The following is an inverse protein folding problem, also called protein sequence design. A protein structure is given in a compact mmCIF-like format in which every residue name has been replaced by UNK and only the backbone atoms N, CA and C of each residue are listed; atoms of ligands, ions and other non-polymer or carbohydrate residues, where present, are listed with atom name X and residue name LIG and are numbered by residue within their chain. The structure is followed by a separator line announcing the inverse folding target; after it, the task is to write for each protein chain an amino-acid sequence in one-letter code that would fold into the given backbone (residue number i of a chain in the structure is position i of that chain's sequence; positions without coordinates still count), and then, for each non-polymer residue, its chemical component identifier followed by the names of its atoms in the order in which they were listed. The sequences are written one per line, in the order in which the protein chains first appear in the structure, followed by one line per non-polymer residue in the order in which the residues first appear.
data_IF_374897126523
#
_entry.id   IF_374897126523
#
_cell.length_a   1.000
_cell.length_b   1.000
_cell.length_c   1.000
_cell.angle_alpha   90.00
_cell.angle_beta   90.00
_cell.angle_gamma   90.00
#
_symmetry.space_group_name_H-M   'P 1'
#
loop_
_entity.id
_entity.type
_entity.pdbx_description
1 polymer ?
#
# COMPACT_ATOMS: atom_id res chain seq x y z
N UNK A 1 -1.64 -14.81 16.92
CA UNK A 1 -3.24 -14.10 18.14
C UNK A 1 -3.98 -13.14 17.04
N UNK A 2 -5.14 -14.31 16.81
CA UNK A 2 -6.23 -14.01 15.81
C UNK A 2 -7.23 -12.75 16.72
N UNK A 3 -6.99 -11.61 16.49
CA UNK A 3 -7.62 -10.49 16.85
C UNK A 3 -8.69 -9.93 16.24
N UNK A 4 -10.06 -9.76 16.70
CA UNK A 4 -10.86 -9.19 15.83
C UNK A 4 -10.73 -7.66 15.60
N UNK A 5 -11.39 -8.03 14.15
CA UNK A 5 -11.13 -6.75 13.54
C UNK A 5 -11.34 -5.19 14.05
N UNK A 6 -11.53 -5.26 15.07
CA UNK A 6 -11.68 -4.10 15.71
C UNK A 6 -11.33 -3.90 16.90
N UNK A 7 -10.40 -4.88 17.66
CA UNK A 7 -9.57 -5.02 18.62
C UNK A 7 -7.85 -4.91 18.40
N UNK A 8 -7.63 -5.19 16.64
CA UNK A 8 -6.76 -5.33 15.83
C UNK A 8 -6.66 -3.81 15.22
N UNK A 9 -8.03 -2.96 15.33
CA UNK A 9 -7.24 -1.59 14.78
C UNK A 9 -7.11 -0.69 15.90
N UNK A 10 -8.17 -1.18 17.19
CA UNK A 10 -7.39 -0.35 18.36
C UNK A 10 -5.93 -0.32 19.14
N UNK A 11 -4.96 -1.51 18.50
CA UNK A 11 -3.84 -2.01 18.76
C UNK A 11 -3.34 -0.93 18.13
N UNK A 12 -3.79 -0.87 16.80
CA UNK A 12 -2.54 -0.26 15.79
C UNK A 12 -2.31 1.11 15.60
N UNK A 13 -3.40 1.41 16.01
CA UNK A 13 -4.01 3.09 16.72
C UNK A 13 -2.99 3.48 17.13
N UNK A 14 -2.83 2.81 18.84
CA UNK A 14 -2.16 3.04 19.72
C UNK A 14 -0.41 2.88 19.38
N UNK A 15 -0.03 2.21 18.38
CA UNK A 15 1.37 1.68 18.21
C UNK A 15 2.25 3.22 17.24
N UNK A 16 1.04 3.73 16.20
CA UNK A 16 1.47 4.92 15.66
C UNK A 16 1.75 5.99 16.17
N UNK A 17 2.81 6.63 15.84
CA UNK A 17 3.42 7.95 16.67
C UNK A 17 3.23 9.23 15.32
N UNK A 18 3.56 8.31 14.09
CA UNK A 18 3.58 9.09 12.84
C UNK A 18 2.72 10.06 12.60
N UNK A 19 2.38 11.29 12.32
CA UNK A 19 0.76 12.14 12.21
C UNK A 19 0.07 11.68 10.69
N UNK A 20 1.15 11.53 9.60
CA UNK A 20 0.35 11.02 8.28
C UNK A 20 -0.11 9.52 8.65
N UNK A 21 0.68 8.52 9.13
CA UNK A 21 -0.01 7.37 9.58
C UNK A 21 -1.35 7.00 10.34
N UNK A 22 -1.38 8.24 11.66
CA UNK A 22 -2.52 8.23 12.21
C UNK A 22 -3.43 8.53 11.42
N UNK A 23 -3.49 9.68 10.56
CA UNK A 23 -4.64 10.21 10.00
C UNK A 23 -4.81 9.36 8.44
N UNK A 24 -3.79 8.52 8.07
CA UNK A 24 -4.73 6.99 7.06
C UNK A 24 -5.53 6.35 8.07
N UNK A 25 -4.84 5.60 9.28
CA UNK A 25 -5.42 4.93 9.96
C UNK A 25 -7.27 5.53 10.84
N UNK A 26 -7.08 6.65 11.06
CA UNK A 26 -8.31 7.07 11.28
C UNK A 26 -9.45 7.06 10.15
N UNK A 27 -9.41 7.26 8.70
CA UNK A 27 -10.23 7.06 7.47
C UNK A 27 -10.01 5.81 7.34
N UNK A 28 -8.70 4.91 7.67
CA UNK A 28 -9.50 3.58 7.14
C UNK A 28 -10.57 3.30 7.61
N UNK A 29 -10.44 3.34 9.29
CA UNK A 29 -10.76 2.63 10.26
C UNK A 29 -12.74 3.10 9.81
N UNK A 30 -12.54 4.53 9.73
CA UNK A 30 -13.77 5.49 9.42
C UNK A 30 -14.75 4.50 8.43
N UNK A 31 -13.90 4.12 7.24
CA UNK A 31 -14.04 3.58 5.66
C UNK A 31 -14.64 2.26 6.06
N UNK A 32 -13.96 1.15 7.15
CA UNK A 32 -14.94 0.13 7.17
C UNK A 32 -15.83 -0.29 8.43
N UNK A 33 -16.27 0.69 8.89
CA UNK A 33 -16.96 1.16 10.04
C UNK A 33 -18.07 1.49 9.25
N UNK A 34 -18.35 2.26 8.42
CA UNK A 34 -19.51 2.58 7.82
C UNK A 34 -20.11 1.20 6.60
N UNK A 35 -20.00 0.17 6.97
CA UNK A 35 -20.32 -1.02 7.09
C UNK A 35 -21.05 -1.64 5.21
N UNK A 36 -20.19 -0.78 4.58
CA UNK A 36 -20.36 -1.23 3.04
C UNK A 36 -18.93 -0.68 2.43
N UNK A 37 -18.02 -1.59 2.77
CA UNK A 37 -16.37 -1.59 2.17
C UNK A 37 -16.10 -2.28 0.86
N UNK A 38 -15.73 -1.76 -0.06
CA UNK A 38 -15.35 -2.85 -0.91
C UNK A 38 -14.71 -3.77 -0.49
N UNK A 39 -13.55 -3.78 0.81
CA UNK A 39 -12.61 -4.88 0.81
C UNK A 39 -13.52 -6.34 1.37
N UNK A 40 -14.83 -5.72 1.87
CA UNK A 40 -15.70 -7.24 2.07
C UNK A 40 -16.84 -7.40 1.05
N UNK A 41 -17.05 -6.58 0.04
CA UNK A 41 -18.26 -6.90 -1.64
C UNK A 41 -17.36 -7.94 -2.43
N UNK A 42 -16.10 -6.65 -2.33
CA UNK A 42 -15.68 -7.80 -4.00
C UNK A 42 -14.40 -8.51 -3.73
N UNK A 43 -13.90 -9.00 -2.17
CA UNK A 43 -12.83 -9.93 -2.08
C UNK A 43 -13.53 -11.38 -1.05
N UNK A 44 -12.61 -12.02 -1.38
CA UNK A 44 -13.01 -13.60 -0.88
C UNK A 44 -12.71 -13.13 0.63
N UNK A 45 -11.56 -12.88 0.89
CA UNK A 45 -10.96 -12.28 2.08
C UNK A 45 -10.14 -11.11 1.94
N UNK A 46 -9.88 -10.40 2.29
CA UNK A 46 -8.54 -8.77 2.64
C UNK A 46 -8.05 -9.32 4.41
N UNK A 47 -6.75 -8.70 4.59
CA UNK A 47 -6.03 -8.70 5.63
C UNK A 47 -5.43 -7.32 5.28
N UNK A 48 -5.26 -6.42 6.43
CA UNK A 48 -3.77 -5.61 6.65
C UNK A 48 -2.85 -5.40 7.67
N UNK A 49 -1.64 -4.90 7.84
CA UNK A 49 -0.89 -4.82 8.71
C UNK A 49 -0.05 -3.43 8.66
N UNK A 50 0.60 -3.08 9.79
CA UNK A 50 1.40 -2.06 9.77
C UNK A 50 2.82 -2.71 9.70
N UNK A 51 3.93 -2.27 8.84
CA UNK A 51 5.29 -2.85 8.96
C UNK A 51 5.91 -1.97 9.81
N UNK A 52 6.80 -2.30 10.48
CA UNK A 52 7.83 -1.85 11.38
C UNK A 52 9.08 -1.85 11.01
N UNK A 53 9.64 -0.64 10.56
CA UNK A 53 11.12 -0.35 9.97
C UNK A 53 12.49 -1.29 10.66
N UNK A 54 11.90 -1.67 11.85
CA UNK A 54 13.31 -2.22 12.37
C UNK A 54 13.16 -3.89 12.42
N UNK A 55 11.84 -4.58 12.17
CA UNK A 55 11.57 -6.05 12.60
C UNK A 55 11.41 -6.76 11.33
N UNK A 56 10.86 -5.92 10.42
CA UNK A 56 10.12 -6.07 9.41
C UNK A 56 11.14 -6.66 8.12
N UNK A 57 11.42 -7.62 7.37
CA UNK A 57 12.09 -8.21 6.35
C UNK A 57 11.59 -7.45 4.89
N UNK A 58 10.36 -7.50 5.08
CA UNK A 58 9.82 -6.64 3.74
C UNK A 58 10.28 -5.23 3.45
N UNK A 59 10.93 -5.02 2.18
CA UNK A 59 11.26 -3.67 1.47
C UNK A 59 11.13 -3.71 -0.11
N UNK A 60 10.97 -2.65 -0.21
CA UNK A 60 11.58 -2.83 -2.18
C UNK A 60 13.13 -1.95 -1.88
N UNK A 61 13.75 -2.51 -2.37
CA UNK A 61 15.49 -2.00 -2.92
C UNK A 61 14.80 -1.19 -3.55
N UNK A 62 15.59 0.34 -3.35
CA UNK A 62 15.55 1.26 -4.33
C UNK A 62 16.97 2.12 -4.43
N UNK A 63 17.43 2.76 -5.48
CA UNK A 63 19.17 3.62 -5.62
C UNK A 63 18.57 4.81 -5.36
N UNK A 64 20.17 5.06 -4.03
CA UNK A 64 19.60 6.37 -4.07
C UNK A 64 21.05 7.04 -4.49
N UNK A 65 20.63 8.29 -5.13
CA UNK A 65 21.82 8.63 -6.10
C UNK A 65 22.56 9.60 -5.13
N UNK A 66 22.03 10.34 -4.21
CA UNK A 66 22.79 11.34 -3.45
C UNK A 66 23.89 10.61 -2.71
N UNK A 67 23.60 8.86 -2.01
CA UNK A 67 24.72 8.01 -1.67
C UNK A 67 25.55 7.32 -2.49
N UNK A 68 24.76 7.24 -3.88
CA UNK A 68 25.33 5.94 -4.54
C UNK A 68 25.05 4.94 -3.95
N UNK A 69 24.20 4.26 -3.20
CA UNK A 69 24.27 2.83 -2.81
C UNK A 69 22.48 2.78 -2.58
N UNK A 70 21.99 1.44 -2.66
CA UNK A 70 20.92 0.41 -2.63
C UNK A 70 20.59 0.83 -1.21
N UNK A 71 19.35 1.32 -0.97
CA UNK A 71 18.40 1.49 0.13
C UNK A 71 17.28 0.45 0.30
N UNK A 72 16.87 0.78 1.28
CA UNK A 72 15.56 -0.38 1.80
C UNK A 72 14.49 0.94 1.83
N UNK A 73 13.55 0.74 1.43
CA UNK A 73 12.52 0.86 1.49
C UNK A 73 10.68 -0.03 1.95
N UNK A 74 10.74 0.52 3.06
CA UNK A 74 9.95 -0.06 3.84
C UNK A 74 8.44 0.83 3.88
N UNK A 75 7.43 0.04 3.21
CA UNK A 75 6.11 1.14 2.90
C UNK A 75 5.68 1.26 4.77
N UNK A 76 4.76 2.05 4.95
CA UNK A 76 3.89 2.26 6.34
C UNK A 76 3.03 1.25 6.50
N UNK A 77 2.32 0.79 5.30
CA UNK A 77 1.26 -0.59 5.72
C UNK A 77 1.57 -1.29 4.07
N UNK A 78 0.71 -2.84 4.79
CA UNK A 78 0.87 -3.40 3.86
C UNK A 78 -0.98 -4.06 3.76
N UNK A 79 -1.58 -4.12 2.80
CA UNK A 79 -2.41 -5.38 2.31
C UNK A 79 -2.98 -6.21 1.41
N UNK A 80 -3.56 -7.75 2.05
CA UNK A 80 -3.82 -8.43 1.40
C UNK A 80 -4.83 -8.34 0.54
N UNK A 81 -5.37 -9.02 -0.47
CA UNK A 81 -6.92 -9.15 -0.86
C UNK A 81 -6.86 -10.55 -1.64
N UNK A 82 -7.82 -11.22 -1.57
CA UNK A 82 -7.86 -12.28 -2.70
C UNK A 82 -9.43 -12.65 -3.19
N UNK A 83 -9.38 -12.91 -4.24
CA UNK A 83 -10.32 -13.08 -5.36
C UNK A 83 -10.18 -14.40 -6.37
N UNK A 84 -10.77 -15.51 -5.72
CA UNK A 84 -10.54 -16.68 -6.87
C UNK A 84 -9.37 -17.36 -6.68
N UNK A 85 -8.02 -17.16 -7.98
CA UNK A 85 -7.11 -17.14 -8.32
C UNK A 85 -5.76 -15.98 -7.81
N UNK A 86 -6.69 -14.86 -8.00
CA UNK A 86 -5.94 -13.09 -8.15
C UNK A 86 -5.70 -13.18 -6.30
N UNK A 87 -4.14 -12.84 -6.27
CA UNK A 87 -3.58 -12.50 -5.00
C UNK A 87 -2.84 -11.09 -5.06
N UNK A 88 -3.61 -9.57 -4.54
CA UNK A 88 -2.87 -8.67 -4.61
C UNK A 88 -2.36 -8.02 -3.39
N UNK A 89 -1.33 -7.70 -3.54
CA UNK A 89 -0.47 -7.24 -2.35
C UNK A 89 -0.34 -5.77 -2.72
N UNK A 90 -1.09 -4.63 -1.73
CA UNK A 90 -0.52 -3.60 -1.61
C UNK A 90 -0.04 -2.88 -0.41
N UNK A 91 1.05 -1.97 -1.11
CA UNK A 91 1.54 -1.28 -0.28
C UNK A 91 1.37 -0.10 -0.44
N UNK A 92 1.07 0.49 0.82
CA UNK A 92 0.50 2.04 1.48
C UNK A 92 1.11 2.71 2.10
N UNK A 93 1.82 4.09 2.02
CA UNK A 93 3.00 4.81 2.34
C UNK A 93 2.50 6.16 2.58
N UNK A 94 1.74 6.65 3.48
CA UNK A 94 1.25 7.62 3.83
C UNK A 94 2.42 8.79 4.28
N UNK A 95 2.08 10.25 3.33
CA UNK A 95 3.36 11.09 3.05
C UNK A 95 2.48 12.45 3.64
N UNK A 96 3.13 13.08 4.77
CA UNK A 96 2.99 14.15 5.26
C UNK A 96 2.95 15.39 4.25
N UNK A 97 4.55 15.55 4.08
CA UNK A 97 4.85 16.16 2.90
C UNK A 97 5.26 15.50 1.94
N UNK A 98 5.13 16.50 0.06
CA UNK A 98 5.68 15.68 -1.24
C UNK A 98 7.46 15.51 -1.37
N UNK A 99 8.00 14.91 -0.29
CA UNK A 99 9.62 15.41 -0.56
C UNK A 99 9.92 14.35 -1.52
N UNK A 100 10.98 14.77 -2.31
CA UNK A 100 11.32 14.50 -3.40
C UNK A 100 11.84 13.03 -3.12
N UNK A 101 11.96 12.60 -2.55
CA UNK A 101 12.81 11.09 -2.15
C UNK A 101 11.66 9.91 -2.29
N UNK A 102 10.37 10.36 -2.68
CA UNK A 102 9.57 8.91 -3.38
C UNK A 102 9.64 8.67 -4.74
N UNK A 103 10.18 9.71 -5.24
CA UNK A 103 10.49 9.04 -6.97
C UNK A 103 11.54 8.09 -7.25
N UNK A 104 12.53 8.13 -6.30
CA UNK A 104 13.88 6.80 -6.64
C UNK A 104 12.85 5.89 -5.53
N UNK A 105 11.84 5.74 -4.63
CA UNK A 105 11.28 4.66 -4.03
C UNK A 105 10.30 3.72 -5.15
N UNK A 106 9.58 4.84 -5.88
CA UNK A 106 8.57 4.28 -7.33
C UNK A 106 9.43 3.69 -8.29
N UNK A 107 10.65 4.21 -8.52
CA UNK A 107 11.52 3.58 -9.64
C UNK A 107 11.77 2.23 -9.56
N UNK A 108 12.93 2.08 -8.03
CA UNK A 108 12.60 0.88 -7.29
C UNK A 108 11.51 -0.02 -7.47
N UNK A 109 9.91 0.09 -6.98
CA UNK A 109 9.16 -0.53 -7.36
C UNK A 109 8.96 -1.26 -8.66
N UNK A 110 9.37 0.18 -9.78
CA UNK A 110 8.60 -0.33 -11.23
C UNK A 110 9.90 -1.54 -11.31
N UNK A 111 10.70 -1.15 -11.26
CA UNK A 111 12.15 -2.06 -11.45
C UNK A 111 11.51 -3.58 -11.39
N UNK A 112 11.01 -3.82 -10.10
CA UNK A 112 10.49 -5.25 -9.67
C UNK A 112 9.27 -5.87 -9.96
N UNK A 113 8.19 -4.48 -10.10
CA UNK A 113 6.94 -4.95 -9.86
C UNK A 113 5.90 -4.88 -10.96
N UNK A 114 6.98 -3.92 -12.43
CA UNK A 114 6.25 -3.72 -12.96
C UNK A 114 6.88 -4.04 -15.03
N UNK A 115 5.82 -3.93 -15.56
CA UNK A 115 6.69 -4.50 -17.36
C UNK A 115 5.55 -3.83 -18.19
N UNK A 116 6.14 -3.22 -19.09
CA UNK A 116 5.49 -2.45 -20.41
C UNK A 116 4.70 -1.67 -19.45
N UNK A 117 4.46 -0.65 -18.42
CA UNK A 117 4.08 0.15 -17.81
C UNK A 117 2.51 -0.85 -16.66
N UNK A 118 2.74 -1.71 -17.00
CA UNK A 118 1.17 -2.64 -16.02
C UNK A 118 2.01 -3.29 -15.17
N UNK A 119 1.23 -3.41 -14.21
CA UNK A 119 1.58 -4.33 -12.90
C UNK A 119 1.79 -5.47 -13.13
N UNK A 120 3.47 -6.35 -13.10
CA UNK A 120 3.40 -7.70 -13.70
C UNK A 120 2.47 -8.79 -12.55
N UNK A 121 2.14 -9.89 -13.05
CA UNK A 121 1.39 -11.25 -12.51
C UNK A 121 2.24 -12.12 -12.59
N UNK A 122 2.51 -12.67 -11.53
CA UNK A 122 3.66 -13.85 -10.57
C UNK A 122 2.89 -14.54 -10.26
N UNK A 123 3.27 -15.53 -11.56
CA UNK A 123 2.29 -17.15 -10.90
C UNK A 123 2.98 -17.79 -9.59
N UNK A 124 2.31 -18.34 -8.74
CA UNK A 124 2.73 -18.75 -7.66
C UNK A 124 1.92 -19.61 -6.75
N UNK A 125 2.39 -20.78 -6.70
CA UNK A 125 1.41 -21.81 -6.27
C UNK A 125 0.20 -21.70 -6.64
N UNK A 126 -0.23 -21.55 -7.93
CA UNK A 126 -1.44 -21.44 -9.00
C UNK A 126 -2.16 -20.14 -8.76
N UNK A 127 -1.88 -19.17 -8.10
CA UNK A 127 -2.33 -17.92 -7.50
C UNK A 127 -1.50 -17.27 -8.59
N UNK A 128 -2.33 -16.19 -9.22
CA UNK A 128 -1.92 -14.94 -9.68
C UNK A 128 -1.47 -13.39 -8.92
N UNK A 129 -0.20 -13.33 -8.98
CA UNK A 129 -0.12 -12.45 -7.64
C UNK A 129 0.23 -11.43 -7.55
N UNK A 130 -0.07 -10.07 -7.84
CA UNK A 130 0.22 -8.53 -8.37
C UNK A 130 0.81 -7.85 -7.02
N UNK A 131 1.43 -7.07 -7.27
CA UNK A 131 1.99 -6.26 -5.96
C UNK A 131 2.07 -4.41 -6.82
N UNK A 132 2.06 -4.04 -5.19
CA UNK A 132 0.94 -2.64 -5.89
C UNK A 132 1.53 -1.32 -4.54
N UNK A 133 1.96 -0.46 -4.96
CA UNK A 133 2.34 0.57 -4.42
C UNK A 133 1.90 1.81 -4.69
N UNK A 134 1.10 2.51 -3.09
CA UNK A 134 0.87 3.82 -3.16
C UNK A 134 1.15 4.27 -2.18
N UNK A 135 0.83 5.57 -2.43
CA UNK A 135 1.68 7.15 -1.53
C UNK A 135 0.39 7.41 -1.56
N UNK A 136 0.02 7.46 -0.42
CA UNK A 136 -1.32 8.71 0.46
C UNK A 136 -1.06 10.02 0.90
N UNK A 137 -1.71 10.35 0.36
CA UNK A 137 -1.66 12.10 0.98
C UNK A 137 -3.08 12.83 1.09
N UNK A 138 -3.05 13.78 1.80
CA UNK A 138 -4.39 14.36 1.81
C UNK A 138 -4.75 14.97 1.35
N UNK A 139 -3.95 15.36 -0.01
CA UNK A 139 -4.40 16.38 -1.02
C UNK A 139 -3.67 15.81 -2.48
N UNK A 140 -4.05 14.86 -3.17
CA UNK A 140 -3.34 14.63 -4.16
C UNK A 140 -3.06 15.74 -5.40
N UNK A 141 -3.65 16.56 -5.32
CA UNK A 141 -3.49 18.09 -6.63
C UNK A 141 -2.25 18.93 -6.40
N UNK A 142 -1.42 18.55 -5.27
CA UNK A 142 -0.04 18.86 -4.36
C UNK A 142 0.47 18.40 -5.07
N UNK A 143 0.47 16.96 -5.79
CA UNK A 143 1.61 16.00 -6.28
C UNK A 143 1.64 16.37 -7.74
N UNK A 144 2.95 16.39 -8.20
CA UNK A 144 3.15 16.69 -10.03
C UNK A 144 3.45 15.90 -10.48
N UNK A 145 4.58 14.73 -10.04
CA UNK A 145 5.16 13.59 -10.70
C UNK A 145 4.74 12.43 -10.34
N UNK A 146 4.45 11.35 -11.08
CA UNK A 146 4.00 10.16 -10.52
C UNK A 146 2.45 9.84 -10.08
N UNK A 147 1.63 10.80 -10.38
CA UNK A 147 0.54 10.77 -9.94
C UNK A 147 -0.41 9.84 -9.90
N UNK A 148 -0.18 8.58 -10.71
CA UNK A 148 -1.01 7.59 -10.87
C UNK A 148 -0.62 7.01 -9.20
N UNK A 149 0.37 6.80 -9.15
CA UNK A 149 0.82 6.32 -7.58
C UNK A 149 0.44 7.08 -6.41
N UNK A 150 -0.54 8.01 -6.48
CA UNK A 150 -1.01 8.83 -5.30
C UNK A 150 -2.24 8.96 -5.17
N UNK A 151 -2.30 8.86 -3.83
CA UNK A 151 -4.42 8.46 -3.48
C UNK A 151 -4.53 9.53 -2.34
N UNK A 152 -5.51 9.81 -2.51
CA UNK A 152 -6.43 10.73 -1.06
C UNK A 152 -7.25 9.96 -0.61
N UNK A 153 -7.54 9.09 -0.76
CA UNK A 153 -8.93 8.08 -0.43
C UNK A 153 -8.68 6.61 -0.24
N UNK A 154 -9.52 6.02 0.79
CA UNK A 154 -9.08 4.99 0.92
C UNK A 154 -9.99 4.01 -0.26
N UNK A 155 -11.02 4.67 -1.09
CA UNK A 155 -11.77 3.81 -2.17
C UNK A 155 -10.65 4.35 -3.63
N UNK A 156 -9.40 5.07 -3.50
CA UNK A 156 -9.18 4.76 -4.72
C UNK A 156 -8.00 3.74 -4.81
N UNK A 157 -7.81 2.58 -3.52
CA UNK A 157 -7.32 1.49 -3.43
C UNK A 157 -8.18 0.28 -4.86
N UNK A 158 -9.34 0.66 -4.56
CA UNK A 158 -9.97 -0.26 -5.57
C UNK A 158 -9.35 0.21 -7.03
N UNK A 159 -9.27 1.59 -7.32
CA UNK A 159 -9.41 1.07 -8.32
C UNK A 159 -8.17 0.68 -9.16
N UNK A 160 -6.57 0.52 -8.73
CA UNK A 160 -5.53 -0.09 -8.64
C UNK A 160 -5.71 -1.28 -9.00
N UNK A 161 -6.52 -1.63 -8.18
CA UNK A 161 -6.76 -3.26 -7.88
C UNK A 161 -8.13 -3.80 -9.09
N UNK A 162 -8.87 -3.24 -10.01
CA UNK A 162 -9.84 -3.02 -11.06
C UNK A 162 -9.35 -3.28 -12.24
N UNK A 163 -8.09 -1.86 -12.59
CA UNK A 163 -7.93 -1.52 -13.85
C UNK A 163 -6.80 -2.67 -14.57
N UNK A 164 -6.35 -3.90 -13.93
CA UNK A 164 -5.54 -4.58 -14.04
C UNK A 164 -6.33 -6.29 -14.28
N UNK A 165 -7.76 -6.43 -14.43
CA UNK A 165 -8.67 -7.58 -14.35
C UNK A 165 -9.23 -7.28 -15.64
N UNK A 166 -9.39 -6.81 -16.51
CA UNK A 166 -9.63 -6.95 -18.05
C UNK A 166 -8.39 -7.53 -18.72
#
# INVERSE_FOLDING_TARGET
MIISKEEHFTLIKHIITVPSEKKFIEKLSKFISDGKSFFDEDFDWWIFSKLNEHLDEVYIPYYDPEHGRIRKFIPDFIFWFKKNKNYDIVFVDPKGTAHINYVNKILGYKVLFEENNMVRVFNFNGLNVRIYLLLYTSDKNKVRAYSEYWIDSISDIKKVLVRNGE
#
